data_IF_945417426992
#
_entry.id   IF_945417426992
#
_cell.length_a   1.000
_cell.length_b   1.000
_cell.length_c   1.000
_cell.angle_alpha   90.00
_cell.angle_beta   90.00
_cell.angle_gamma   90.00
#
_symmetry.space_group_name_H-M   'P 1'
#
loop_
_entity.id
_entity.type
_entity.pdbx_description
1 polymer ?
#
# COMPACT_ATOMS: atom_id res chain seq x y z
N UNK A 1 -10.43 37.62 -0.95
CA UNK A 1 -9.41 37.01 -1.67
C UNK A 1 -8.92 36.01 -0.65
N UNK A 2 -8.73 34.72 -1.49
CA UNK A 2 -8.18 33.75 -0.66
C UNK A 2 -7.14 33.68 -1.04
N UNK A 3 -5.98 34.10 -0.14
CA UNK A 3 -4.78 34.13 0.47
C UNK A 3 -4.11 32.85 -0.25
N UNK A 4 -3.24 32.96 -1.50
CA UNK A 4 -3.05 31.91 -2.19
C UNK A 4 -1.79 31.10 -1.74
N UNK A 5 -1.73 30.33 -1.58
CA UNK A 5 -0.10 29.80 -1.54
C UNK A 5 0.50 30.11 -2.46
N UNK A 6 2.07 30.61 -2.19
CA UNK A 6 3.44 30.96 -2.86
C UNK A 6 3.03 30.15 -4.19
N UNK A 7 3.50 30.94 -5.42
CA UNK A 7 3.64 30.48 -6.65
C UNK A 7 4.56 29.16 -6.72
N UNK A 8 4.90 28.28 -7.57
CA UNK A 8 5.28 27.50 -7.57
C UNK A 8 6.65 26.95 -8.04
N UNK A 9 7.08 27.23 -6.14
CA UNK A 9 8.74 26.34 -6.99
C UNK A 9 8.47 24.86 -7.00
N UNK A 10 8.94 24.72 -8.18
CA UNK A 10 8.39 23.09 -8.28
C UNK A 10 9.71 22.39 -7.73
N UNK A 11 9.18 22.06 -6.33
CA UNK A 11 9.81 21.22 -5.24
C UNK A 11 9.53 19.95 -5.23
N UNK A 12 9.88 18.54 -5.23
CA UNK A 12 10.01 17.52 -5.39
C UNK A 12 10.00 16.93 -3.78
N UNK A 13 9.34 16.19 -3.27
CA UNK A 13 9.42 16.23 -1.86
C UNK A 13 8.47 14.74 -1.83
N UNK A 14 8.78 13.90 -0.47
CA UNK A 14 7.80 12.69 0.12
C UNK A 14 7.91 13.12 1.76
N UNK A 15 6.62 13.09 1.91
CA UNK A 15 6.21 12.96 3.53
C UNK A 15 5.76 11.67 3.90
N UNK A 16 6.21 11.88 5.26
CA UNK A 16 5.15 10.64 5.84
C UNK A 16 6.45 9.39 5.41
N UNK A 17 5.82 8.24 6.06
CA UNK A 17 6.83 6.91 6.33
C UNK A 17 6.11 6.18 5.25
N UNK A 18 7.08 5.72 4.20
CA UNK A 18 6.44 5.11 3.33
C UNK A 18 7.15 3.15 3.77
N UNK A 19 6.43 2.36 4.19
CA UNK A 19 7.22 0.86 4.52
C UNK A 19 8.20 0.44 3.84
N UNK A 20 9.24 -0.41 4.16
CA UNK A 20 9.90 -0.80 3.13
C UNK A 20 9.50 -1.93 2.82
N UNK A 21 9.65 -2.92 1.41
CA UNK A 21 9.25 -3.75 0.55
C UNK A 21 10.10 -4.46 1.70
N UNK A 22 8.80 -5.86 1.99
CA UNK A 22 9.37 -6.55 2.46
C UNK A 22 10.36 -7.81 1.56
N UNK A 23 11.56 -8.02 2.36
CA UNK A 23 12.53 -9.56 2.01
C UNK A 23 11.92 -10.10 1.27
N UNK A 24 12.15 -10.26 -0.04
CA UNK A 24 11.87 -10.95 -1.08
C UNK A 24 10.17 -11.31 -1.40
N UNK A 25 9.60 -9.53 -1.66
CA UNK A 25 8.70 -9.10 -1.82
C UNK A 25 8.35 -9.85 -3.28
N UNK A 26 7.95 -10.43 -3.81
CA UNK A 26 7.62 -10.92 -4.74
C UNK A 26 6.47 -10.26 -5.70
N UNK A 27 7.18 -9.78 -6.89
CA UNK A 27 6.70 -9.00 -8.19
C UNK A 27 5.09 -10.27 -8.57
N UNK A 28 3.51 -9.19 -8.62
CA UNK A 28 2.50 -10.01 -8.65
C UNK A 28 1.89 -9.65 -9.75
N UNK A 29 2.70 -10.02 -10.90
CA UNK A 29 1.46 -9.89 -12.02
C UNK A 29 0.22 -10.40 -12.61
N UNK A 30 0.19 -11.03 -11.51
CA UNK A 30 -1.41 -11.87 -11.86
C UNK A 30 -2.04 -10.98 -11.36
N UNK A 31 -2.29 -10.80 -10.00
CA UNK A 31 -2.88 -9.82 -9.31
C UNK A 31 -2.47 -8.39 -9.14
N UNK A 32 -1.47 -7.65 -9.36
CA UNK A 32 -0.95 -6.41 -9.22
C UNK A 32 -0.38 -5.65 -10.36
N UNK A 33 -0.45 -7.05 -11.67
CA UNK A 33 0.53 -6.25 -12.84
C UNK A 33 -1.14 -5.40 -13.55
N UNK A 34 -0.42 -4.54 -14.22
CA UNK A 34 -1.21 -3.43 -14.72
C UNK A 34 -2.02 -2.61 -13.24
N UNK A 35 -1.76 -2.58 -12.21
CA UNK A 35 -2.39 -1.81 -11.21
C UNK A 35 -1.65 0.01 -11.70
N UNK A 36 -0.28 -0.28 -11.94
CA UNK A 36 0.29 0.99 -11.86
C UNK A 36 -0.46 2.10 -13.16
N UNK A 37 -1.22 1.27 -14.26
CA UNK A 37 -1.46 1.99 -15.02
C UNK A 37 -3.16 2.21 -15.12
N UNK A 38 -3.42 1.54 -14.20
CA UNK A 38 -4.75 2.47 -14.08
C UNK A 38 -4.83 3.48 -12.87
N UNK A 39 -3.77 3.59 -11.91
CA UNK A 39 -3.48 4.97 -11.40
C UNK A 39 -3.10 6.33 -12.40
N UNK A 40 -4.15 6.36 -12.92
CA UNK A 40 -3.82 7.33 -13.69
C UNK A 40 -3.96 9.08 -13.02
N UNK A 41 -3.07 10.06 -13.46
CA UNK A 41 -3.58 11.08 -12.94
C UNK A 41 -5.27 11.49 -13.02
N UNK A 42 -5.82 12.19 -12.15
CA UNK A 42 -7.76 12.02 -11.94
C UNK A 42 -7.76 11.11 -11.23
N UNK A 43 -7.12 9.85 -11.33
CA UNK A 43 -8.16 8.73 -10.43
C UNK A 43 -7.51 8.45 -8.97
N UNK A 44 -8.61 7.51 -8.32
CA UNK A 44 -8.23 6.51 -7.24
C UNK A 44 -8.36 5.69 -7.61
N UNK A 45 -7.79 4.70 -6.66
CA UNK A 45 -7.47 3.02 -6.64
C UNK A 45 -7.78 2.96 -4.88
N UNK A 46 -8.45 1.76 -4.65
CA UNK A 46 -8.89 1.38 -3.18
C UNK A 46 -8.35 -0.29 -3.54
N UNK A 47 -7.54 -0.60 -2.66
CA UNK A 47 -6.88 -2.12 -2.43
C UNK A 47 -7.81 -2.60 -1.50
N UNK A 48 -8.49 -3.37 -1.39
CA UNK A 48 -9.40 -4.28 -0.30
C UNK A 48 -9.11 -5.84 -0.29
N UNK A 49 -9.52 -6.56 0.33
CA UNK A 49 -9.66 -7.97 0.68
C UNK A 49 -10.18 -8.21 -0.37
N UNK A 50 -9.90 -9.64 -1.11
CA UNK A 50 -10.71 -10.51 -2.33
C UNK A 50 -11.93 -10.97 -1.08
N UNK A 51 -13.15 -10.46 -1.69
CA UNK A 51 -14.24 -11.32 -1.02
C UNK A 51 -14.51 -12.93 -0.47
N UNK A 52 -13.91 -13.52 -0.90
CA UNK A 52 -13.63 -14.61 -1.23
C UNK A 52 -12.93 -15.50 -0.35
N UNK A 53 -11.40 -14.31 0.07
CA UNK A 53 -10.74 -15.21 1.08
C UNK A 53 -11.42 -14.35 2.45
N UNK A 54 -12.03 -13.63 2.53
CA UNK A 54 -12.90 -12.91 3.52
C UNK A 54 -13.92 -13.94 4.21
N UNK A 55 -14.15 -14.34 3.62
CA UNK A 55 -15.62 -15.46 3.07
C UNK A 55 -14.76 -16.75 4.10
N UNK A 56 -14.00 -17.28 3.37
CA UNK A 56 -12.95 -18.44 3.62
C UNK A 56 -12.57 -18.07 4.76
N UNK A 57 -12.34 -17.38 5.23
CA UNK A 57 -11.37 -16.98 6.70
C UNK A 57 -11.57 -15.54 7.49
N UNK A 58 -12.98 -15.79 7.78
CA UNK A 58 -13.36 -14.99 8.86
C UNK A 58 -12.86 -14.15 9.72
N UNK A 59 -12.06 -14.66 10.55
CA UNK A 59 -10.85 -14.05 11.21
C UNK A 59 -9.71 -13.46 11.08
N UNK A 60 -9.37 -14.15 9.55
CA UNK A 60 -8.21 -13.45 9.05
C UNK A 60 -7.55 -12.01 9.23
N UNK A 61 -6.54 -11.47 9.91
CA UNK A 61 -6.30 -10.28 9.67
C UNK A 61 -6.27 -9.52 8.43
N UNK A 62 -6.60 -10.14 7.61
CA UNK A 62 -6.32 -8.73 6.02
C UNK A 62 -4.86 -9.21 5.02
N UNK A 63 -4.15 -9.61 5.72
CA UNK A 63 -2.83 -9.88 5.80
C UNK A 63 -2.29 -10.49 3.77
N UNK A 64 -3.25 -9.81 2.94
CA UNK A 64 -2.88 -10.01 1.66
C UNK A 64 -2.23 -9.31 0.72
N UNK A 65 -0.82 -8.39 1.39
CA UNK A 65 -0.24 -7.52 0.88
C UNK A 65 -0.67 -6.45 0.50
N UNK A 66 -1.51 -5.59 0.29
CA UNK A 66 -1.66 -4.60 0.12
C UNK A 66 -1.10 -3.56 0.03
N UNK A 67 -0.30 -3.24 1.49
CA UNK A 67 0.59 -1.92 1.57
C UNK A 67 1.52 -2.27 0.80
N UNK A 68 1.99 -3.51 0.62
CA UNK A 68 3.36 -4.40 -0.05
C UNK A 68 2.96 -3.87 -1.57
N UNK A 69 1.56 -4.22 -1.95
CA UNK A 69 1.34 -3.29 -3.15
C UNK A 69 1.65 -1.90 -3.67
N UNK A 70 1.13 -1.51 -2.38
CA UNK A 70 1.01 0.62 -2.61
C UNK A 70 2.13 0.84 -2.58
N UNK A 71 3.42 0.27 -1.92
CA UNK A 71 4.70 0.58 -1.87
C UNK A 71 5.23 0.88 -3.12
N UNK A 72 4.83 -0.79 -3.72
CA UNK A 72 5.82 -0.91 -5.01
C UNK A 72 5.35 -0.08 -5.95
N UNK A 73 3.96 0.35 -5.87
CA UNK A 73 3.61 1.42 -7.00
C UNK A 73 3.68 3.06 -6.56
N UNK A 74 3.81 3.52 -5.40
CA UNK A 74 4.49 4.62 -5.19
C UNK A 74 6.02 4.74 -5.13
N UNK A 75 6.83 3.69 -5.37
CA UNK A 75 8.09 3.87 -5.60
C UNK A 75 8.29 3.36 -6.73
N UNK A 76 7.79 2.92 -7.99
CA UNK A 76 7.45 2.97 -9.05
C UNK A 76 7.46 3.84 -9.91
N UNK A 77 5.77 4.65 -9.59
CA UNK A 77 5.85 6.35 -9.79
C UNK A 77 7.10 7.39 -9.09
N UNK A 78 7.28 7.24 -8.07
CA UNK A 78 8.39 8.00 -7.94
C UNK A 78 9.93 8.16 -8.68
N UNK A 79 10.22 6.73 -9.01
CA UNK A 79 11.89 6.55 -9.71
C UNK A 79 11.49 7.01 -10.95
N UNK A 80 10.34 6.27 -11.74
CA UNK A 80 9.94 6.85 -12.91
C UNK A 80 9.84 8.15 -13.09
N UNK A 81 9.80 9.10 -12.34
CA UNK A 81 9.40 10.40 -11.89
C UNK A 81 8.17 10.86 -12.52
N UNK A 82 7.37 9.76 -12.13
CA UNK A 82 5.47 10.23 -12.91
C UNK A 82 4.76 10.85 -11.89
N UNK A 83 5.08 11.20 -10.61
CA UNK A 83 4.76 12.15 -9.51
C UNK A 83 6.10 12.63 -9.18
N UNK A 84 5.59 14.12 -8.80
CA UNK A 84 6.69 15.23 -7.92
C UNK A 84 6.63 14.86 -6.49
N UNK A 85 5.43 14.72 -5.91
CA UNK A 85 4.78 14.50 -4.51
C UNK A 85 4.51 13.34 -4.38
N UNK A 86 4.96 12.96 -2.97
CA UNK A 86 4.66 11.92 -2.62
C UNK A 86 4.22 11.69 -1.17
N UNK A 87 2.95 11.68 -0.59
CA UNK A 87 2.25 11.98 0.36
C UNK A 87 2.14 10.77 0.90
N UNK A 88 2.44 9.81 2.09
CA UNK A 88 2.18 8.98 2.68
C UNK A 88 1.79 8.95 4.34
N UNK A 89 0.27 8.30 4.55
CA UNK A 89 -0.22 8.40 5.75
C UNK A 89 -0.79 7.32 5.83
N UNK A 90 0.00 6.61 6.99
CA UNK A 90 -0.72 5.68 8.01
C UNK A 90 -2.03 5.81 8.68
N UNK A 91 -3.04 6.00 8.38
CA UNK A 91 -4.21 6.20 8.99
C UNK A 91 -4.69 5.62 10.34
N UNK A 92 -4.87 5.57 11.37
CA UNK A 92 -5.20 4.83 12.65
C UNK A 92 -6.03 5.66 12.85
N UNK A 93 -6.99 6.90 12.99
CA UNK A 93 -7.81 7.88 12.53
C UNK A 93 -7.88 9.48 12.07
N UNK A 94 -9.07 9.50 12.50
CA UNK A 94 -9.01 11.56 11.19
C UNK A 94 -7.99 12.36 11.57
N UNK A 95 -7.27 12.31 12.92
CA UNK A 95 -6.09 13.15 13.18
C UNK A 95 -4.82 12.95 12.76
N UNK A 96 -4.34 11.59 12.56
CA UNK A 96 -3.44 11.23 11.61
C UNK A 96 -3.69 11.97 10.32
N UNK A 97 -4.95 11.87 9.43
CA UNK A 97 -4.55 11.95 8.62
C UNK A 97 -4.46 13.87 7.90
N UNK A 98 -5.25 14.30 9.15
CA UNK A 98 -4.98 16.11 9.46
C UNK A 98 -3.16 16.33 9.37
N UNK A 99 -2.84 15.58 10.46
CA UNK A 99 -1.02 15.87 10.59
C UNK A 99 -0.31 15.70 9.41
N UNK A 100 -0.56 14.50 8.21
CA UNK A 100 0.05 14.37 7.27
C UNK A 100 -0.38 15.13 6.66
N UNK A 101 -1.35 16.04 6.29
CA UNK A 101 -1.75 16.83 5.29
C UNK A 101 -0.88 18.47 6.08
N UNK A 102 -1.19 18.53 6.85
CA UNK A 102 0.01 19.84 7.58
C UNK A 102 1.25 19.78 7.46
N UNK A 103 1.93 18.40 7.91
CA UNK A 103 2.77 17.72 7.47
C UNK A 103 3.65 18.46 5.91
N UNK A 104 2.94 18.06 4.85
CA UNK A 104 2.89 17.88 3.36
C UNK A 104 2.41 19.42 2.80
N UNK A 105 1.99 20.16 3.74
CA UNK A 105 1.79 21.47 3.39
C UNK A 105 3.17 22.59 3.99
N UNK A 106 3.50 22.03 4.63
CA UNK A 106 4.90 22.57 5.43
C UNK A 106 5.88 22.35 4.16
N UNK A 107 6.16 20.95 4.18
CA UNK A 107 6.92 20.05 2.51
C UNK A 107 6.73 20.51 1.55
N UNK A 108 5.62 21.07 0.98
CA UNK A 108 5.00 22.49 -0.10
C UNK A 108 5.77 23.51 -0.33
N UNK A 109 5.18 24.19 0.87
CA UNK A 109 5.52 25.56 0.47
C UNK A 109 6.68 26.02 1.65
N UNK A 110 7.23 25.28 2.31
CA UNK A 110 8.65 25.41 3.00
C UNK A 110 8.23 26.25 4.28
N UNK A 111 7.37 26.99 4.44
CA UNK A 111 6.51 27.61 5.94
C UNK A 111 5.62 26.78 6.57
N UNK A 112 5.54 27.57 7.87
CA UNK A 112 5.36 27.15 9.24
C UNK A 112 3.40 27.30 8.50
N UNK A 113 2.79 26.57 8.63
CA UNK A 113 1.20 26.84 8.61
C UNK A 113 0.37 27.63 9.72
N UNK A 114 -0.59 28.44 9.59
CA UNK A 114 -0.95 29.14 10.29
C UNK A 114 -2.70 28.90 10.84
N UNK A 115 -3.04 28.70 11.62
CA UNK A 115 -4.29 27.99 11.96
C UNK A 115 -4.75 26.78 12.29
N UNK A 116 -5.68 25.75 12.27
CA UNK A 116 -6.09 24.56 13.05
C UNK A 116 -5.53 23.54 12.48
N UNK A 117 -5.38 22.65 12.75
CA UNK A 117 -5.15 21.62 12.07
C UNK A 117 -5.90 20.66 10.60
N UNK A 118 -7.05 21.56 11.37
CA UNK A 118 -8.30 21.19 9.97
C UNK A 118 -7.85 22.14 8.95
N UNK A 119 -8.38 23.29 9.44
CA UNK A 119 -8.04 24.36 8.58
C UNK A 119 -6.89 24.31 7.39
N UNK A 120 -5.84 24.21 7.65
CA UNK A 120 -4.53 23.68 6.75
C UNK A 120 -4.49 22.76 6.59
N UNK A 121 -5.23 21.44 6.90
CA UNK A 121 -5.30 20.01 5.79
C UNK A 121 -6.47 20.78 4.66
N UNK A 122 -7.73 20.86 5.74
CA UNK A 122 -8.68 21.38 3.96
C UNK A 122 -8.35 21.90 2.91
N UNK A 123 -7.20 23.58 3.72
CA UNK A 123 -6.50 24.34 2.15
C UNK A 123 -5.64 23.60 1.42
N UNK A 124 -4.48 22.31 2.16
CA UNK A 124 -3.77 21.50 1.30
C UNK A 124 -4.47 20.77 0.38
N UNK A 125 -6.14 20.45 1.05
CA UNK A 125 -6.71 19.68 0.12
C UNK A 125 -6.92 20.06 -1.24
N UNK A 126 -7.20 21.52 -0.94
CA UNK A 126 -8.20 21.98 -2.05
C UNK A 126 -6.96 22.69 -3.25
N UNK A 127 -5.89 23.10 -2.73
CA UNK A 127 -4.86 22.98 -3.32
C UNK A 127 -4.13 21.93 -3.89
N UNK A 128 -3.80 20.81 -3.74
CA UNK A 128 -3.83 19.37 -4.39
C UNK A 128 -5.01 19.22 -5.28
N UNK A 129 -6.38 19.80 -5.27
CA UNK A 129 -7.45 20.35 -6.62
C UNK A 129 -7.06 20.73 -7.78
N UNK A 130 -6.55 22.02 -7.52
CA UNK A 130 -5.85 22.96 -8.18
C UNK A 130 -4.57 22.75 -9.19
N UNK A 131 -3.16 21.88 -8.03
CA UNK A 131 -2.15 22.34 -8.47
C UNK A 131 -2.11 21.64 -10.22
N UNK A 132 -1.06 21.53 -10.56
CA UNK A 132 -0.48 20.92 -11.73
C UNK A 132 0.32 20.10 -11.77
N UNK A 133 1.01 20.15 -10.09
CA UNK A 133 2.29 19.17 -10.49
C UNK A 133 1.95 17.93 -10.03
N UNK A 134 2.29 17.04 -10.62
CA UNK A 134 2.09 15.55 -10.30
C UNK A 134 2.32 14.93 -8.90
N UNK A 135 1.47 14.38 -8.49
CA UNK A 135 1.29 14.11 -6.69
C UNK A 135 0.43 12.50 -6.49
N UNK A 136 0.75 11.63 -5.34
CA UNK A 136 0.26 10.74 -5.20
C UNK A 136 -0.06 10.72 -3.99
N UNK A 137 -0.88 10.60 -3.19
CA UNK A 137 -1.45 10.41 -2.21
C UNK A 137 -1.39 9.09 -1.90
N UNK A 138 -0.93 8.14 -0.60
CA UNK A 138 -1.48 6.90 -0.21
C UNK A 138 -2.55 7.18 1.09
N UNK A 139 -3.09 6.93 1.36
CA UNK A 139 -4.22 6.27 2.69
C UNK A 139 -4.00 5.04 2.79
N UNK A 140 -3.11 4.57 4.06
CA UNK A 140 -2.77 3.02 3.87
C UNK A 140 -3.03 2.82 5.11
N UNK A 141 -3.97 1.44 5.47
CA UNK A 141 -4.80 0.97 6.30
C UNK A 141 -5.93 1.59 6.73
N UNK A 142 -6.77 1.72 5.62
CA UNK A 142 -7.87 3.02 6.03
C UNK A 142 -8.86 2.25 6.54
N UNK A 143 -9.23 2.49 8.24
CA UNK A 143 -10.36 1.74 8.75
C UNK A 143 -11.48 2.47 8.07
N UNK A 144 -13.21 1.74 8.05
CA UNK A 144 -14.15 1.90 8.17
C UNK A 144 -14.63 3.28 8.83
N UNK A 145 -13.86 3.28 9.82
CA UNK A 145 -14.94 4.50 10.57
C UNK A 145 -14.62 5.23 10.81
N UNK A 146 -13.54 5.93 10.33
CA UNK A 146 -12.94 7.19 9.81
C UNK A 146 -13.29 8.15 8.90
N UNK A 147 -13.86 8.90 9.08
CA UNK A 147 -14.85 9.97 8.63
C UNK A 147 -13.97 11.09 8.10
N UNK A 148 -13.67 10.89 6.32
CA UNK A 148 -12.73 11.62 5.63
C UNK A 148 -13.47 12.91 5.10
N UNK A 149 -14.57 13.05 5.30
CA UNK A 149 -15.64 14.32 4.84
C UNK A 149 -14.72 15.89 4.77
N UNK A 150 -14.56 15.80 3.81
CA UNK A 150 -13.90 17.51 3.69
C UNK A 150 -12.02 17.20 3.78
N UNK A 151 -11.92 16.05 3.69
CA UNK A 151 -10.24 15.68 3.54
C UNK A 151 -10.05 14.86 2.52
N UNK A 152 -11.03 13.96 1.44
CA UNK A 152 -10.79 13.63 0.05
C UNK A 152 -9.71 13.97 -1.12
N UNK A 153 -8.47 14.24 -0.93
CA UNK A 153 -7.68 14.73 -2.05
C UNK A 153 -8.35 14.25 -3.31
N UNK A 154 -8.79 15.12 -4.11
CA UNK A 154 -9.09 15.06 -5.40
C UNK A 154 -8.15 16.04 -6.59
N UNK A 155 -7.79 15.74 -7.52
CA UNK A 155 -7.64 16.75 -8.79
C UNK A 155 -7.30 15.97 -9.92
N UNK A 156 -6.84 16.72 -10.85
CA UNK A 156 -6.60 16.38 -12.34
C UNK A 156 -5.12 15.74 -12.60
N UNK A 157 -4.30 16.52 -11.61
CA UNK A 157 -2.69 15.92 -12.10
C UNK A 157 -2.41 14.92 -10.55
N UNK A 158 -3.50 14.53 -9.86
CA UNK A 158 -3.31 13.57 -8.76
C UNK A 158 -3.68 12.03 -9.20
N UNK A 159 -2.97 11.53 -8.16
CA UNK A 159 -3.46 10.54 -7.79
C UNK A 159 -3.83 9.74 -6.53
N UNK A 160 -4.95 8.85 -6.15
CA UNK A 160 -5.31 8.55 -4.83
C UNK A 160 -5.35 6.83 -4.84
N UNK A 161 -4.30 6.86 -4.27
CA UNK A 161 -4.35 5.10 -3.81
C UNK A 161 -4.67 5.06 -2.10
N UNK A 162 -5.35 4.20 -2.17
CA UNK A 162 -6.01 4.17 -0.66
C UNK A 162 -5.75 2.26 -0.31
N UNK A 163 -5.35 1.63 0.76
CA UNK A 163 -5.49 0.32 1.15
C UNK A 163 -6.55 0.24 2.43
N UNK A 164 -7.12 -0.52 2.59
CA UNK A 164 -8.72 -0.77 3.52
C UNK A 164 -8.35 -2.78 3.84
N UNK A 165 -8.77 -2.80 5.20
CA UNK A 165 -9.65 -3.78 5.38
C UNK A 165 -11.19 -4.58 5.27
N UNK A 166 -11.99 -3.07 4.63
CA UNK A 166 -13.14 -3.15 4.65
C UNK A 166 -13.83 -2.26 3.02
N UNK A 167 -14.67 -2.31 2.49
CA UNK A 167 -15.02 -1.41 1.69
C UNK A 167 -14.68 0.35 1.62
N UNK A 168 -14.04 0.86 0.99
CA UNK A 168 -13.97 1.89 1.03
C UNK A 168 -15.33 3.05 1.00
N UNK A 169 -15.67 3.57 1.74
CA UNK A 169 -17.01 4.69 1.68
C UNK A 169 -16.93 6.19 1.72
N UNK A 170 -17.75 6.79 1.05
CA UNK A 170 -17.47 7.96 1.10
C UNK A 170 -16.91 8.97 0.11
N UNK A 171 -15.94 8.33 -0.64
CA UNK A 171 -15.49 8.91 -2.35
C UNK A 171 -16.26 8.21 -3.27
N UNK A 172 -17.09 8.89 -3.98
CA UNK A 172 -17.73 8.17 -5.34
C UNK A 172 -15.96 8.39 -6.38
N UNK A 173 -16.60 7.68 -7.27
CA UNK A 173 -15.69 7.31 -8.72
C UNK A 173 -14.43 6.74 -7.73
N UNK A 174 -14.08 6.35 -6.59
CA UNK A 174 -12.92 5.16 -6.17
C UNK A 174 -13.12 4.03 -7.20
N UNK A 175 -12.43 3.12 -7.59
CA UNK A 175 -11.85 2.06 -8.07
C UNK A 175 -11.72 1.24 -7.28
N UNK A 176 -12.32 0.05 -7.04
CA UNK A 176 -11.72 -0.67 -6.25
C UNK A 176 -11.52 -1.93 -6.65
N UNK A 177 -10.27 -2.48 -6.27
CA UNK A 177 -9.45 -3.33 -6.51
C UNK A 177 -9.82 -4.76 -5.51
N UNK A 178 -10.17 -5.69 -5.88
CA UNK A 178 -9.95 -7.13 -4.81
C UNK A 178 -8.21 -7.88 -4.68
N UNK A 179 -7.25 -7.62 -3.69
CA UNK A 179 -6.86 -8.48 -3.43
C UNK A 179 -6.30 -9.52 -2.82
N UNK A 180 -6.13 -10.83 -3.57
CA UNK A 180 -6.23 -11.85 -2.98
C UNK A 180 -4.92 -12.57 -2.38
N UNK A 181 -4.88 -13.81 -2.17
CA UNK A 181 -3.24 -14.29 -1.42
C UNK A 181 -2.94 -14.81 -2.85
N UNK A 182 -1.19 -14.87 -2.87
CA UNK A 182 -0.59 -15.10 -4.24
C UNK A 182 -1.24 -16.43 -4.93
N UNK A 183 -1.40 -16.39 -6.68
CA UNK A 183 -1.38 -17.05 -7.29
C UNK A 183 -0.39 -18.82 -6.53
N UNK A 184 -0.38 -19.63 -7.27
CA UNK A 184 0.62 -20.81 -6.73
C UNK A 184 1.39 -20.77 -7.76
N UNK A 185 1.76 -19.74 -8.67
CA UNK A 185 3.04 -19.45 -9.50
C UNK A 185 3.82 -18.23 -8.92
N UNK A 186 2.97 -16.97 -8.19
CA UNK A 186 3.47 -16.30 -7.08
C UNK A 186 3.98 -16.57 -6.15
N UNK A 187 4.05 -17.41 -5.49
CA UNK A 187 3.79 -18.09 -4.05
C UNK A 187 5.49 -19.13 -4.25
N UNK A 188 5.10 -19.67 -5.22
CA UNK A 188 6.35 -20.24 -5.35
C UNK A 188 7.33 -19.77 -6.08
N UNK A 189 7.30 -18.71 -6.67
CA UNK A 189 8.28 -17.91 -6.90
C UNK A 189 8.76 -17.09 -6.17
N UNK A 190 8.22 -16.32 -4.96
CA UNK A 190 8.34 -15.66 -4.12
C UNK A 190 9.10 -16.38 -2.88
N UNK A 191 8.51 -18.38 -2.56
CA UNK A 191 9.21 -18.92 -2.05
C UNK A 191 10.81 -19.41 -2.39
N UNK A 192 10.59 -19.76 -3.90
CA UNK A 192 12.23 -19.97 -4.56
C UNK A 192 13.02 -18.84 -4.35
N UNK A 193 12.52 -17.17 -4.76
CA UNK A 193 13.74 -16.16 -4.31
C UNK A 193 14.42 -16.25 -3.29
N UNK A 194 13.40 -16.34 -1.82
CA UNK A 194 13.69 -16.46 -0.41
C UNK A 194 14.70 -17.33 -0.29
N UNK A 195 14.58 -18.87 -1.06
CA UNK A 195 15.18 -19.61 -0.80
C UNK A 195 16.51 -19.97 -1.49
N UNK A 196 16.79 -18.80 -2.51
CA UNK A 196 18.08 -18.86 -3.43
C UNK A 196 19.19 -19.50 -2.83
N UNK A 197 19.76 -18.88 -1.54
CA UNK A 197 20.97 -19.36 -1.36
C UNK A 197 21.43 -20.75 -1.36
N UNK A 198 20.15 -21.56 -1.08
CA UNK A 198 19.81 -23.32 -0.38
C UNK A 198 19.27 -23.51 -1.56
N UNK A 199 18.91 -24.02 -2.94
CA UNK A 199 18.09 -24.61 -3.49
C UNK A 199 17.26 -26.10 -2.81
N UNK A 200 18.21 -26.69 -2.16
CA UNK A 200 17.82 -27.93 -1.46
C UNK A 200 16.49 -27.62 -0.11
N UNK A 201 16.46 -26.44 0.04
CA UNK A 201 15.57 -26.00 1.29
C UNK A 201 14.25 -26.04 -0.01
N UNK A 202 14.24 -26.33 -1.23
CA UNK A 202 13.04 -25.76 -1.74
C UNK A 202 12.26 -27.04 -2.08
N UNK A 203 12.78 -28.22 -1.06
CA UNK A 203 12.55 -29.75 -1.51
C UNK A 203 10.82 -29.73 -0.77
N UNK A 204 9.75 -29.99 -1.75
CA UNK A 204 8.28 -29.85 -0.92
C UNK A 204 7.97 -28.48 -0.76
N UNK A 205 8.27 -27.38 -1.99
CA UNK A 205 7.82 -26.35 -2.05
C UNK A 205 6.12 -26.32 -2.29
N UNK A 206 5.89 -26.96 -3.16
CA UNK A 206 4.88 -27.57 -3.67
C UNK A 206 4.04 -27.32 -2.91
N UNK A 207 3.64 -28.32 -2.00
CA UNK A 207 2.89 -28.65 -1.05
C UNK A 207 2.85 -27.83 0.12
N UNK A 208 3.93 -27.39 0.61
CA UNK A 208 4.08 -26.33 1.56
C UNK A 208 3.40 -24.94 1.36
N UNK A 209 3.12 -24.37 -0.10
CA UNK A 209 2.83 -23.61 -0.75
C UNK A 209 0.93 -24.08 -0.35
N UNK A 210 0.80 -24.47 -0.87
CA UNK A 210 -0.76 -25.17 -0.97
C UNK A 210 -1.38 -25.36 0.84
N UNK A 211 -0.48 -25.97 1.74
CA UNK A 211 -0.54 -26.22 3.15
C UNK A 211 -0.93 -24.70 3.75
N UNK A 212 -0.16 -23.53 3.74
CA UNK A 212 -0.11 -22.23 4.21
C UNK A 212 -1.14 -21.32 3.48
N UNK A 213 -1.90 -22.09 2.39
CA UNK A 213 -2.96 -21.45 1.36
C UNK A 213 -2.68 -20.16 0.75
N UNK A 214 -1.12 -19.94 0.32
CA UNK A 214 -0.54 -19.59 -0.52
C UNK A 214 -1.08 -18.17 0.02
N UNK A 215 -1.25 -17.57 1.38
CA UNK A 215 -1.15 -16.55 1.95
C UNK A 215 0.43 -15.94 2.03
N UNK A 216 0.70 -14.85 1.67
CA UNK A 216 2.15 -14.00 1.41
C UNK A 216 2.64 -13.82 2.86
N UNK A 217 1.83 -13.72 4.17
CA UNK A 217 2.59 -13.47 5.40
C UNK A 217 2.86 -14.97 5.75
N UNK A 218 2.28 -16.02 5.85
CA UNK A 218 2.49 -17.20 6.13
C UNK A 218 3.42 -18.19 5.40
N UNK A 219 3.81 -17.18 4.26
CA UNK A 219 4.73 -17.86 3.41
C UNK A 219 6.02 -17.31 3.69
N UNK A 220 6.34 -16.05 3.55
CA UNK A 220 7.58 -15.17 4.44
C UNK A 220 8.00 -15.80 5.80
N UNK A 221 7.21 -15.59 6.71
CA UNK A 221 7.39 -16.25 7.66
C UNK A 221 7.97 -17.71 7.77
N UNK A 222 7.39 -18.54 6.93
CA UNK A 222 8.18 -19.79 6.67
C UNK A 222 9.34 -20.40 6.00
N UNK A 223 9.12 -18.51 4.99
CA UNK A 223 10.52 -19.13 4.24
C UNK A 223 11.56 -18.63 5.48
N UNK A 224 11.62 -17.44 6.13
CA UNK A 224 12.56 -17.01 7.05
C UNK A 224 13.07 -18.16 8.34
N UNK A 225 11.79 -18.53 8.77
CA UNK A 225 12.74 -19.96 9.39
C UNK A 225 13.26 -20.96 8.95
N UNK A 226 13.10 -21.66 7.33
CA UNK A 226 13.55 -22.66 6.53
C UNK A 226 14.52 -22.24 6.42
N UNK A 227 15.33 -20.56 5.84
CA UNK A 227 16.74 -20.49 5.89
C UNK A 227 17.73 -19.93 6.52
N UNK A 228 16.27 -19.18 8.39
CA UNK A 228 17.93 -19.52 9.22
C UNK A 228 17.77 -20.99 10.02
N UNK A 229 16.84 -22.32 9.78
CA UNK A 229 17.27 -23.32 10.27
C UNK A 229 17.81 -24.48 9.68
N UNK A 230 17.98 -23.92 8.47
CA UNK A 230 18.63 -24.83 7.31
C UNK A 230 17.59 -26.07 7.26
N UNK A 231 16.46 -25.55 7.29
CA UNK A 231 15.07 -26.61 6.96
C UNK A 231 14.99 -26.82 5.73
N UNK A 232 14.56 -27.86 5.24
CA UNK A 232 13.46 -27.82 3.57
C UNK A 232 11.94 -27.32 4.06
N UNK A 233 11.71 -27.11 3.40
CA UNK A 233 9.90 -27.19 3.03
C UNK A 233 9.06 -28.38 3.26
N UNK A 234 9.40 -29.28 2.92
CA UNK A 234 9.06 -30.72 3.50
C UNK A 234 9.73 -30.65 4.64
N UNK A 235 10.16 -30.83 5.89
CA UNK A 235 10.36 -30.56 6.83
C UNK A 235 9.62 -29.33 7.62
N UNK A 236 9.67 -28.83 7.46
CA UNK A 236 8.87 -27.08 7.84
C UNK A 236 7.64 -27.62 7.83
N UNK A 237 6.84 -28.25 7.24
CA UNK A 237 5.54 -28.92 6.66
C UNK A 237 5.62 -29.98 7.61
N UNK A 238 6.35 -30.62 8.27
CA UNK A 238 5.89 -32.04 8.76
C UNK A 238 5.81 -31.37 10.14
N UNK A 239 6.72 -30.19 10.54
CA UNK A 239 6.43 -29.96 11.90
C UNK A 239 5.34 -28.92 12.23
N UNK A 240 4.49 -28.36 11.40
CA UNK A 240 3.27 -28.04 11.57
C UNK A 240 2.20 -28.79 11.74
N UNK A 241 2.19 -29.98 11.08
CA UNK A 241 1.45 -31.49 11.71
C UNK A 241 1.30 -31.57 12.82
N UNK A 242 2.66 -31.44 13.34
CA UNK A 242 2.74 -32.02 14.82
C UNK A 242 2.10 -30.81 16.50
N UNK A 243 1.80 -29.80 15.66
CA UNK A 243 0.99 -28.71 16.43
C UNK A 243 -0.43 -29.08 16.68
#
# INVERSE_FOLDING_TARGET
MPSGMPAETARRFRVGEVPPLAGGFTDRPDTAGGLADLLVPGSALALVPNPAVTESLPNWPGACGKTQIAVMIAESLWRSRAIDELIWISVTNRAAVLSGFVQASVAATGLEPTGTADTVAVRFVSWLGETRQPWLVVLDDLPEAVDLSGLWPDGPAGRLLITSRSPVRGRPGTRVIPVGFYSTREALNGLSERLSENPVQRQGAIDLVETLGREPLALGQASAVIASSNLTCRDYRGGLAER
#
